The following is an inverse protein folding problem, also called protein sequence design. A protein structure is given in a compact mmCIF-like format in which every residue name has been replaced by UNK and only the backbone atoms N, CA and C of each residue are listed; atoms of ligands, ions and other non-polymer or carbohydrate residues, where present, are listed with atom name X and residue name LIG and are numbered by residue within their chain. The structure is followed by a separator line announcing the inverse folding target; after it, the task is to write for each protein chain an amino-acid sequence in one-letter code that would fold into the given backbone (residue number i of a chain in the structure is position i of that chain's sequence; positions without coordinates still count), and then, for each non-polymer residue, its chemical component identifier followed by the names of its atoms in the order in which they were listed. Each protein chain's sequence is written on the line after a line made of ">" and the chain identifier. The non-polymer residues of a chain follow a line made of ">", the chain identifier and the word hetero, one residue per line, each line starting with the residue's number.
data_IF_542684953612
#
_entry.id   IF_542684953612
#
_cell.length_a   1.000
_cell.length_b   1.000
_cell.length_c   1.000
_cell.angle_alpha   90.00
_cell.angle_beta   90.00
_cell.angle_gamma   90.00
#
_symmetry.space_group_name_H-M   'P 1'
#
loop_
_entity.id
_entity.type
_entity.pdbx_description
1 polymer ?
#
# COMPACT_ATOMS: atom_id res chain seq x y z
N UNK A 1 -7.80 37.36 -28.51
CA UNK A 1 -6.69 38.28 -29.65
C UNK A 1 -6.32 39.40 -29.44
N UNK A 2 -7.02 40.45 -29.55
CA UNK A 2 -7.15 41.87 -29.23
C UNK A 2 -6.73 41.72 -28.13
N UNK A 3 -7.42 41.40 -26.83
CA UNK A 3 -6.53 41.98 -25.77
C UNK A 3 -5.11 41.18 -25.73
N UNK A 4 -4.32 40.04 -26.67
CA UNK A 4 -3.20 40.28 -26.51
C UNK A 4 -2.33 40.78 -27.18
N UNK A 5 -2.62 41.52 -28.05
CA UNK A 5 -2.34 42.37 -29.30
C UNK A 5 -2.13 43.73 -28.09
N UNK A 6 -3.41 44.57 -28.00
CA UNK A 6 -3.35 45.36 -27.23
C UNK A 6 -2.18 45.72 -26.06
N UNK A 7 -1.95 44.36 -25.47
CA UNK A 7 -0.97 44.21 -24.26
C UNK A 7 0.48 44.33 -24.78
N UNK A 8 0.46 44.01 -26.11
CA UNK A 8 2.01 43.29 -26.13
C UNK A 8 2.94 44.74 -26.49
N UNK A 9 4.25 44.65 -26.41
CA UNK A 9 4.75 45.59 -25.74
C UNK A 9 5.08 46.41 -27.65
N UNK A 10 5.22 47.46 -27.69
CA UNK A 10 5.52 48.42 -29.08
C UNK A 10 6.99 47.23 -30.20
N UNK A 11 7.68 46.95 -29.32
CA UNK A 11 9.13 46.33 -29.65
C UNK A 11 9.17 44.61 -30.13
N UNK A 12 7.71 44.14 -29.82
CA UNK A 12 6.77 43.16 -30.34
C UNK A 12 5.95 42.91 -31.01
N UNK A 13 5.22 44.14 -31.30
CA UNK A 13 4.48 43.86 -32.03
C UNK A 13 4.06 43.51 -33.67
N UNK A 14 5.49 43.73 -34.00
CA UNK A 14 5.77 42.64 -35.34
C UNK A 14 5.95 41.25 -35.32
N UNK A 15 5.21 40.96 -33.76
CA UNK A 15 5.22 39.23 -33.67
C UNK A 15 4.07 39.04 -33.31
N UNK A 16 3.30 38.68 -34.98
CA UNK A 16 1.96 38.59 -34.61
C UNK A 16 1.07 37.24 -33.90
N UNK A 17 0.45 37.47 -32.89
CA UNK A 17 0.23 35.64 -32.27
C UNK A 17 -0.71 35.61 -33.43
N UNK A 18 -0.90 34.22 -33.05
CA UNK A 18 -1.94 33.76 -34.10
C UNK A 18 -3.13 32.68 -32.59
N UNK A 19 -4.25 32.94 -32.74
CA UNK A 19 -5.44 32.47 -32.04
C UNK A 19 -6.31 32.16 -32.74
N UNK A 20 -6.64 30.65 -32.31
CA UNK A 20 -7.67 29.88 -33.10
C UNK A 20 -8.79 29.25 -31.83
N UNK A 21 -9.65 28.84 -32.68
CA UNK A 21 -11.01 28.20 -31.68
C UNK A 21 -11.18 26.74 -32.13
N UNK A 22 -11.52 26.03 -31.58
CA UNK A 22 -11.68 24.71 -31.84
C UNK A 22 -13.25 24.87 -32.13
N UNK A 23 -13.44 23.52 -33.60
CA UNK A 23 -14.27 23.76 -33.99
C UNK A 23 -15.80 23.42 -33.20
N UNK A 24 -15.59 22.57 -32.45
CA UNK A 24 -16.47 21.98 -31.35
C UNK A 24 -16.37 22.07 -30.41
N UNK A 25 -15.69 22.73 -29.60
CA UNK A 25 -15.18 23.11 -28.27
C UNK A 25 -14.24 22.14 -27.59
N UNK A 26 -14.01 21.38 -26.22
CA UNK A 26 -13.16 21.25 -25.41
C UNK A 26 -13.20 19.39 -26.51
N UNK A 27 -14.34 18.41 -26.44
CA UNK A 27 -14.66 17.61 -27.05
C UNK A 27 -13.91 17.35 -28.66
N UNK A 28 -13.84 18.35 -29.49
CA UNK A 28 -13.11 18.29 -30.61
C UNK A 28 -11.33 18.08 -30.47
N UNK A 29 -10.46 18.39 -29.32
CA UNK A 29 -9.79 19.36 -29.48
C UNK A 29 -8.02 18.21 -29.78
N UNK A 30 -8.02 17.21 -29.19
CA UNK A 30 -7.40 16.48 -29.89
C UNK A 30 -7.23 15.77 -31.64
N UNK A 31 -8.48 15.88 -32.13
CA UNK A 31 -8.60 15.74 -33.70
C UNK A 31 -8.38 17.16 -33.91
N UNK A 32 -9.12 18.13 -33.70
CA UNK A 32 -8.70 19.71 -34.12
C UNK A 32 -7.44 19.53 -34.50
N UNK A 33 -6.55 19.27 -33.52
CA UNK A 33 -4.94 19.48 -33.30
C UNK A 33 -4.10 18.53 -34.26
N UNK A 34 -4.58 17.34 -34.40
CA UNK A 34 -4.09 16.63 -35.29
C UNK A 34 -3.85 16.50 -36.69
N UNK A 35 -5.51 17.06 -37.08
CA UNK A 35 -6.38 17.23 -38.38
C UNK A 35 -4.94 18.76 -38.63
N UNK A 36 -4.83 19.31 -37.97
CA UNK A 36 -3.95 20.78 -38.49
C UNK A 36 -2.39 20.79 -37.45
N UNK A 37 -1.92 19.34 -37.39
CA UNK A 37 -0.46 18.98 -37.20
C UNK A 37 0.32 20.35 -37.97
N UNK A 38 0.16 20.13 -39.35
CA UNK A 38 0.97 20.66 -40.65
C UNK A 38 1.25 22.21 -40.51
N UNK A 39 0.12 22.80 -40.00
CA UNK A 39 -0.18 24.18 -39.21
C UNK A 39 0.48 24.31 -37.97
N UNK A 40 0.33 23.90 -37.15
CA UNK A 40 0.53 24.12 -35.69
C UNK A 40 2.25 23.66 -35.61
N UNK A 41 3.06 22.89 -36.71
CA UNK A 41 4.41 22.73 -36.54
C UNK A 41 4.79 24.11 -37.43
N UNK A 42 4.35 25.13 -37.89
CA UNK A 42 4.84 25.98 -38.28
C UNK A 42 5.35 27.20 -37.39
N UNK A 43 4.74 26.77 -35.90
CA UNK A 43 4.93 27.92 -35.11
C UNK A 43 6.03 27.19 -33.88
N UNK A 44 6.59 28.25 -33.07
CA UNK A 44 8.20 27.82 -32.44
C UNK A 44 7.33 27.66 -30.76
N UNK A 45 5.91 28.01 -30.86
CA UNK A 45 5.27 27.11 -29.84
C UNK A 45 3.71 27.30 -29.53
N UNK A 46 3.04 26.41 -29.50
CA UNK A 46 1.84 26.39 -29.38
C UNK A 46 1.09 26.11 -27.94
N UNK A 47 0.25 27.13 -27.45
CA UNK A 47 -0.14 27.62 -26.20
C UNK A 47 -1.61 27.11 -26.23
N UNK A 48 -1.90 25.97 -25.31
CA UNK A 48 -3.58 25.31 -24.71
C UNK A 48 -3.93 26.47 -24.05
N UNK A 49 -5.18 26.89 -24.11
CA UNK A 49 -5.48 28.11 -23.28
C UNK A 49 -7.35 28.11 -22.94
N UNK A 50 -7.67 26.32 -22.46
CA UNK A 50 -8.89 25.87 -22.18
C UNK A 50 -9.59 26.69 -21.09
N UNK A 51 -11.10 26.20 -20.96
CA UNK A 51 -11.77 26.52 -19.64
C UNK A 51 -11.23 25.87 -18.89
N UNK A 52 -11.20 26.37 -17.28
CA UNK A 52 -10.34 26.21 -16.30
C UNK A 52 -11.76 25.29 -15.54
N UNK A 53 -12.66 24.64 -16.15
CA UNK A 53 -13.86 23.62 -15.65
C UNK A 53 -12.83 22.55 -15.99
N UNK A 54 -13.70 21.22 -15.30
CA UNK A 54 -13.67 20.17 -15.44
C UNK A 54 -13.32 19.14 -16.82
N UNK A 55 -14.10 19.49 -17.98
CA UNK A 55 -14.14 19.54 -19.23
C UNK A 55 -13.15 20.24 -20.00
N UNK A 56 -12.77 21.39 -19.70
CA UNK A 56 -11.53 21.83 -20.59
C UNK A 56 -10.20 21.26 -20.17
N UNK A 57 -9.76 21.11 -18.57
CA UNK A 57 -8.69 20.24 -18.24
C UNK A 57 -8.66 18.72 -18.58
N UNK A 58 -9.67 18.01 -18.63
CA UNK A 58 -9.70 16.84 -19.17
C UNK A 58 -9.31 17.17 -21.24
N UNK A 59 -9.71 17.79 -21.66
CA UNK A 59 -9.16 18.28 -22.38
C UNK A 59 -7.70 18.15 -22.63
N UNK A 60 -7.12 19.54 -22.31
CA UNK A 60 -5.55 19.60 -22.00
C UNK A 60 -4.62 18.66 -21.55
N UNK A 61 -5.33 17.35 -21.27
CA UNK A 61 -4.42 16.56 -20.21
C UNK A 61 -4.87 15.38 -21.76
N UNK A 62 -5.62 15.04 -22.44
CA UNK A 62 -5.67 14.38 -23.46
C UNK A 62 -4.83 15.03 -24.97
N UNK A 63 -5.07 16.56 -25.18
CA UNK A 63 -4.04 16.79 -26.09
C UNK A 63 -2.80 17.05 -25.54
N UNK A 64 -2.26 16.85 -24.21
CA UNK A 64 -0.77 16.89 -24.11
C UNK A 64 -0.17 15.44 -23.97
N UNK A 65 -1.31 14.56 -24.23
CA UNK A 65 -0.79 12.94 -24.78
C UNK A 65 -0.58 12.61 -26.12
N UNK A 66 -0.41 13.79 -26.96
CA UNK A 66 -0.40 13.99 -28.31
C UNK A 66 0.61 14.60 -28.61
N UNK A 67 0.45 15.64 -28.09
CA UNK A 67 1.56 17.30 -28.16
C UNK A 67 1.81 17.42 -26.92
N UNK A 68 2.85 16.73 -26.36
CA UNK A 68 3.37 16.74 -25.12
C UNK A 68 4.17 18.05 -24.91
N UNK A 69 4.43 18.98 -26.20
CA UNK A 69 5.80 19.83 -26.10
C UNK A 69 4.61 21.33 -25.83
N UNK A 70 3.71 21.36 -25.74
CA UNK A 70 2.75 22.34 -25.79
C UNK A 70 2.55 22.99 -24.43
N UNK A 71 2.48 24.15 -23.88
CA UNK A 71 2.35 25.17 -23.15
C UNK A 71 1.03 25.22 -23.50
N UNK A 72 0.89 25.24 -21.24
CA UNK A 72 -0.94 25.09 -21.10
C UNK A 72 -0.74 27.10 -20.40
N UNK A 73 -1.79 27.60 -20.25
CA UNK A 73 -1.82 28.71 -19.66
C UNK A 73 -2.93 28.29 -18.71
N UNK A 74 -3.12 28.99 -17.37
CA UNK A 74 -3.57 28.88 -16.16
C UNK A 74 -4.33 29.93 -16.20
N UNK A 75 -6.16 29.89 -16.10
CA UNK A 75 -6.74 31.20 -15.51
C UNK A 75 -6.96 31.41 -14.50
N UNK A 76 -7.05 32.31 -13.33
CA UNK A 76 -7.35 32.56 -12.33
C UNK A 76 -8.90 32.54 -12.41
N UNK A 77 -9.59 32.72 -13.23
CA UNK A 77 -11.00 32.71 -13.38
C UNK A 77 -11.31 31.38 -14.09
N UNK A 78 -13.08 31.26 -14.79
CA UNK A 78 -13.45 30.11 -15.71
C UNK A 78 -12.71 30.33 -16.57
N UNK A 79 -13.04 31.16 -17.17
CA UNK A 79 -12.89 31.34 -18.96
C UNK A 79 -11.68 32.91 -19.48
N UNK A 80 -11.44 33.06 -20.84
CA UNK A 80 -11.09 33.82 -21.01
C UNK A 80 -12.27 35.21 -21.26
N UNK A 81 -13.39 35.24 -21.39
CA UNK A 81 -14.48 35.83 -21.27
C UNK A 81 -14.75 36.21 -20.16
N UNK A 82 -14.80 35.53 -18.66
CA UNK A 82 -14.85 36.26 -17.26
C UNK A 82 -13.65 37.18 -17.14
N UNK A 83 -12.21 36.87 -17.76
CA UNK A 83 -11.44 37.72 -17.35
C UNK A 83 -11.84 39.24 -17.96
N UNK A 84 -11.64 39.18 -19.32
CA UNK A 84 -11.94 40.31 -19.72
C UNK A 84 -13.33 40.99 -19.18
N UNK A 85 -14.77 40.47 -19.02
CA UNK A 85 -15.79 41.10 -18.28
C UNK A 85 -15.13 41.42 -16.93
N UNK A 86 -14.42 41.51 -16.25
CA UNK A 86 -13.50 41.51 -15.07
C UNK A 86 -12.57 42.86 -15.24
N UNK A 87 -12.43 43.33 -16.64
CA UNK A 87 -11.39 44.14 -16.70
C UNK A 87 -9.94 43.66 -16.51
N UNK A 88 -9.45 41.89 -16.59
CA UNK A 88 -8.54 41.37 -16.49
C UNK A 88 -7.89 41.51 -17.68
N UNK A 89 -7.39 42.10 -18.46
CA UNK A 89 -7.12 42.05 -19.65
C UNK A 89 -5.51 41.67 -19.28
N UNK A 90 -4.57 42.73 -18.63
CA UNK A 90 -3.56 42.84 -18.44
C UNK A 90 -2.70 41.22 -18.02
N UNK A 91 -3.50 40.87 -17.09
CA UNK A 91 -3.59 39.56 -15.93
C UNK A 91 -3.48 38.15 -17.05
N UNK A 92 -4.66 38.47 -18.08
CA UNK A 92 -5.23 37.41 -19.07
C UNK A 92 -3.49 37.29 -19.98
N UNK A 93 -3.11 38.51 -20.52
CA UNK A 93 -1.84 38.59 -21.48
C UNK A 93 -1.02 37.59 -20.63
N UNK A 94 -0.38 37.92 -19.33
CA UNK A 94 0.38 37.74 -18.57
C UNK A 94 0.41 36.08 -18.73
N UNK A 95 -0.75 35.49 -18.09
CA UNK A 95 -1.02 34.22 -18.09
C UNK A 95 -0.91 33.43 -19.32
N UNK A 96 -1.48 34.11 -20.38
CA UNK A 96 -0.96 33.13 -21.55
C UNK A 96 0.19 33.38 -22.14
N UNK A 97 0.63 34.49 -22.16
CA UNK A 97 2.17 34.54 -22.95
C UNK A 97 3.32 34.26 -22.20
N UNK A 98 3.41 34.66 -20.92
CA UNK A 98 4.37 34.98 -20.05
C UNK A 98 4.69 33.48 -18.75
N UNK A 99 3.23 33.52 -18.33
CA UNK A 99 3.37 32.35 -17.21
C UNK A 99 2.82 30.72 -17.76
N UNK A 100 2.38 30.23 -19.13
CA UNK A 100 2.19 29.58 -19.63
C UNK A 100 3.70 28.57 -20.04
N UNK A 101 3.28 27.35 -19.03
CA UNK A 101 4.58 26.26 -19.41
C UNK A 101 4.42 25.04 -20.05
N UNK A 102 5.28 24.15 -20.52
CA UNK A 102 4.83 22.80 -20.83
C UNK A 102 4.72 22.47 -19.55
N UNK A 103 3.92 21.69 -19.28
CA UNK A 103 3.82 20.72 -18.37
C UNK A 103 3.63 19.28 -18.68
N UNK A 104 5.19 19.02 -17.86
CA UNK A 104 5.28 17.47 -17.74
C UNK A 104 4.43 16.40 -17.49
N UNK A 105 3.75 15.74 -18.13
CA UNK A 105 3.04 14.71 -18.63
C UNK A 105 3.73 13.18 -18.30
N UNK A 106 3.72 12.72 -16.71
CA UNK A 106 4.76 11.84 -16.61
C UNK A 106 5.04 11.86 -14.65
N UNK A 107 5.19 10.41 -14.40
CA UNK A 107 5.55 10.63 -12.95
C UNK A 107 6.89 11.07 -12.57
N UNK A 108 7.54 11.47 -13.65
CA UNK A 108 8.54 12.22 -13.37
C UNK A 108 9.09 13.29 -12.06
N UNK A 109 9.10 13.39 -11.25
CA UNK A 109 9.76 14.34 -10.31
C UNK A 109 10.84 15.21 -10.42
N UNK A 110 10.62 16.44 -10.74
CA UNK A 110 12.29 17.27 -10.52
C UNK A 110 12.13 17.49 -9.27
N UNK A 111 14.11 17.25 -8.91
CA UNK A 111 14.53 17.65 -7.74
C UNK A 111 14.12 19.16 -7.46
N UNK A 112 13.17 19.83 -6.23
CA UNK A 112 13.48 20.92 -6.14
C UNK A 112 13.84 21.24 -4.66
N UNK A 113 13.73 22.47 -4.14
CA UNK A 113 14.16 23.13 -2.85
C UNK A 113 12.73 22.24 -1.97
N UNK A 114 11.90 22.37 -2.58
CA UNK A 114 10.42 21.48 -1.85
C UNK A 114 10.74 19.89 -1.62
N UNK A 115 11.56 19.38 -2.67
CA UNK A 115 11.11 17.70 -2.94
C UNK A 115 12.98 17.53 -1.61
N UNK A 116 14.36 18.33 -1.56
CA UNK A 116 15.30 18.36 -0.81
C UNK A 116 15.03 18.63 0.60
N UNK A 117 13.92 19.41 0.73
CA UNK A 117 13.28 19.79 2.50
C UNK A 117 12.04 18.92 2.87
N UNK A 118 11.77 18.06 2.14
CA UNK A 118 11.20 16.52 2.66
C UNK A 118 11.87 15.42 2.57
N UNK A 119 13.10 15.30 1.82
CA UNK A 119 14.24 14.24 1.68
C UNK A 119 14.98 14.81 3.16
N UNK A 120 15.07 15.93 3.56
CA UNK A 120 16.51 15.99 4.88
C UNK A 120 15.28 15.60 6.22
N UNK A 121 14.35 15.17 5.89
CA UNK A 121 12.88 14.26 7.40
C UNK A 121 13.98 13.24 7.46
N UNK A 122 14.73 12.99 8.66
CA UNK A 122 15.26 12.09 9.36
C UNK A 122 14.37 10.72 9.23
N UNK A 123 14.70 9.38 9.04
CA UNK A 123 13.78 8.14 9.38
C UNK A 123 13.55 7.90 10.53
N UNK A 124 12.48 7.51 11.15
CA UNK A 124 11.83 7.58 11.99
C UNK A 124 11.77 5.77 12.32
N UNK A 125 11.68 5.31 13.44
CA UNK A 125 11.23 3.96 13.95
C UNK A 125 10.09 3.24 13.34
N UNK A 126 9.59 2.86 12.67
CA UNK A 126 8.69 2.37 12.54
C UNK A 126 7.54 1.87 13.48
N UNK A 127 6.21 1.00 13.92
CA UNK A 127 5.68 0.85 14.63
C UNK A 127 6.40 -0.75 15.09
N UNK A 128 6.54 -0.78 16.57
CA UNK A 128 6.66 -1.76 17.23
C UNK A 128 5.90 -3.14 17.12
N UNK A 129 6.51 -3.72 17.00
CA UNK A 129 6.31 -5.23 16.57
C UNK A 129 5.62 -6.01 17.74
N UNK A 130 5.92 -5.57 19.24
CA UNK A 130 5.65 -6.26 20.59
C UNK A 130 6.53 -6.79 20.75
N UNK A 131 7.52 -7.17 19.84
CA UNK A 131 8.94 -8.34 19.86
C UNK A 131 10.29 -7.26 19.67
N UNK A 132 11.45 -6.55 21.14
CA UNK A 132 12.06 -5.76 20.65
C UNK A 132 13.54 -6.14 20.29
N UNK A 133 13.38 -7.59 20.13
CA UNK A 133 14.56 -8.15 19.37
C UNK A 133 14.45 -8.33 17.95
N UNK A 134 13.36 -8.46 17.05
CA UNK A 134 12.49 -8.16 16.23
C UNK A 134 12.88 -6.24 15.66
N UNK A 135 12.27 -5.68 16.21
CA UNK A 135 12.42 -4.31 16.37
C UNK A 135 13.38 -3.73 16.07
N UNK A 136 14.60 -4.55 16.67
CA UNK A 136 16.28 -3.91 16.70
C UNK A 136 16.70 -4.22 15.70
N UNK A 137 16.13 -5.46 14.92
CA UNK A 137 16.70 -6.56 13.52
C UNK A 137 16.18 -5.41 12.23
N UNK A 138 14.58 -4.91 12.39
CA UNK A 138 14.13 -4.59 11.29
C UNK A 138 13.39 -3.18 11.44
N UNK A 139 13.75 -2.53 12.61
CA UNK A 139 13.30 -1.13 12.77
C UNK A 139 11.80 -1.24 13.05
N UNK A 140 11.25 -1.99 13.42
CA UNK A 140 10.15 -1.97 13.49
C UNK A 140 9.11 -2.29 11.48
N UNK A 141 7.82 -2.00 12.05
CA UNK A 141 6.46 -2.06 10.54
C UNK A 141 6.76 -0.27 10.15
N UNK A 142 6.97 0.05 9.13
CA UNK A 142 6.95 1.03 8.42
C UNK A 142 5.72 1.19 7.44
N UNK A 143 4.96 2.37 7.24
CA UNK A 143 4.41 2.89 6.21
C UNK A 143 4.75 2.24 4.73
N UNK A 144 4.01 2.26 3.27
CA UNK A 144 4.39 1.70 2.22
C UNK A 144 5.48 0.45 2.16
N UNK A 145 5.07 -0.04 3.04
CA UNK A 145 5.55 -1.55 3.04
C UNK A 145 4.70 -2.71 2.92
N UNK A 146 4.78 -3.76 2.24
CA UNK A 146 4.61 -5.31 2.52
C UNK A 146 5.39 -6.27 2.87
N UNK A 147 5.13 -6.86 3.71
CA UNK A 147 5.80 -8.00 4.84
C UNK A 147 5.28 -9.14 4.43
N UNK A 148 5.82 -10.15 3.86
CA UNK A 148 5.72 -11.39 3.92
C UNK A 148 5.76 -12.08 5.08
N UNK A 149 4.84 -13.12 5.64
CA UNK A 149 5.34 -14.03 6.75
C UNK A 149 4.66 -14.86 6.11
N UNK A 150 5.86 -16.24 6.16
CA UNK A 150 5.61 -18.00 5.71
C UNK A 150 5.49 -18.40 6.85
N UNK A 151 4.88 -19.80 6.94
CA UNK A 151 5.09 -21.04 8.06
C UNK A 151 4.61 -22.30 6.94
N UNK A 152 4.67 -23.29 7.66
CA UNK A 152 4.32 -24.67 7.33
C UNK A 152 2.88 -24.29 8.61
N UNK A 153 1.92 -25.07 7.89
CA UNK A 153 0.68 -24.96 8.71
C UNK A 153 0.77 -25.63 9.72
N UNK A 154 0.27 -24.86 10.91
CA UNK A 154 0.33 -25.22 12.27
C UNK A 154 0.97 -25.28 13.25
N UNK A 155 2.30 -24.36 12.45
CA UNK A 155 3.40 -23.73 13.35
C UNK A 155 3.01 -22.70 14.15
N UNK A 156 2.30 -21.88 14.18
CA UNK A 156 1.75 -20.88 14.99
C UNK A 156 1.42 -19.27 14.31
N UNK A 157 1.49 -19.47 13.08
CA UNK A 157 1.35 -18.37 12.84
C UNK A 157 -0.05 -17.70 13.27
N UNK A 158 -1.02 -17.79 13.24
CA UNK A 158 -2.34 -17.00 13.26
C UNK A 158 -2.00 -16.74 15.25
N UNK A 159 -1.81 -17.25 15.86
CA UNK A 159 -1.22 -16.70 17.09
C UNK A 159 0.01 -15.98 17.15
N UNK A 160 0.94 -15.63 16.51
CA UNK A 160 1.79 -14.30 15.80
C UNK A 160 1.14 -13.31 15.53
N UNK A 161 0.12 -13.99 14.63
CA UNK A 161 -0.48 -12.44 13.97
C UNK A 161 -1.57 -11.91 14.75
N UNK A 162 -2.39 -12.82 15.22
CA UNK A 162 -3.41 -12.28 16.59
C UNK A 162 -2.63 -11.22 18.13
N UNK A 163 -1.44 -11.79 18.66
CA UNK A 163 -0.74 -10.79 19.22
C UNK A 163 -0.13 -9.79 18.43
N UNK A 164 0.64 -9.57 17.22
CA UNK A 164 0.41 -8.42 16.60
C UNK A 164 -0.46 -7.25 16.54
N UNK A 165 -1.86 -8.31 15.90
CA UNK A 165 -3.35 -7.22 15.70
C UNK A 165 -3.25 -6.63 16.87
N UNK A 166 -3.59 -7.47 18.54
CA UNK A 166 -3.95 -6.91 19.46
C UNK A 166 -2.67 -5.97 20.35
N UNK A 167 -1.21 -5.97 19.99
CA UNK A 167 -0.30 -4.73 19.92
C UNK A 167 -0.50 -3.58 19.32
N UNK A 168 -1.08 -3.34 18.28
CA UNK A 168 -1.38 -2.71 17.67
C UNK A 168 -2.27 -2.07 17.79
N UNK A 169 -3.49 -2.91 17.87
CA UNK A 169 -4.66 -2.00 18.18
C UNK A 169 -5.09 -1.20 20.28
N UNK A 170 -4.23 -2.54 20.52
CA UNK A 170 -4.27 -1.61 22.32
C UNK A 170 -3.22 -1.12 22.56
N UNK A 171 -1.98 -1.05 22.53
CA UNK A 171 -0.66 -0.66 22.61
C UNK A 171 -0.47 0.46 21.71
N UNK A 172 -0.79 0.70 20.53
CA UNK A 172 -0.48 1.77 19.46
C UNK A 172 -1.92 2.35 19.53
N UNK A 173 -2.90 1.64 19.64
CA UNK A 173 -4.44 2.93 19.61
C UNK A 173 -4.37 3.06 18.63
N UNK A 174 -4.55 1.96 16.97
CA UNK A 174 -4.65 2.33 16.00
C UNK A 174 -5.35 1.11 15.40
N UNK A 175 -6.37 1.53 14.74
CA UNK A 175 -7.01 0.68 13.93
C UNK A 175 -6.44 -0.17 12.96
N UNK A 176 -7.03 -1.29 12.84
CA UNK A 176 -6.46 -2.86 11.94
C UNK A 176 -7.49 -3.35 11.52
N UNK A 177 -6.81 -3.48 9.70
CA UNK A 177 -8.17 -4.17 9.05
C UNK A 177 -7.58 -5.83 8.72
N UNK A 178 -8.50 -6.63 8.92
CA UNK A 178 -8.07 -8.20 8.79
C UNK A 178 -8.43 -8.73 8.26
N UNK A 179 -8.19 -9.33 7.35
CA UNK A 179 -8.60 -9.84 6.18
C UNK A 179 -8.32 -11.85 5.99
N UNK A 180 -9.00 -12.56 7.31
CA UNK A 180 -9.41 -13.99 7.39
C UNK A 180 -9.63 -14.85 6.37
N UNK A 181 -9.17 -15.30 5.85
CA UNK A 181 -9.79 -15.98 3.91
C UNK A 181 -10.15 -17.37 4.68
N UNK A 182 -9.98 -18.17 5.54
CA UNK A 182 -9.99 -19.32 5.99
C UNK A 182 -10.59 -19.11 7.10
N UNK A 183 -10.64 -18.25 8.09
CA UNK A 183 -11.58 -18.15 9.46
C UNK A 183 -12.63 -17.54 9.61
N UNK A 184 -13.54 -17.83 10.47
CA UNK A 184 -14.97 -16.99 10.31
C UNK A 184 -14.48 -15.80 11.19
N UNK A 185 -14.77 -14.64 11.01
CA UNK A 185 -14.62 -13.30 11.71
C UNK A 185 -14.21 -13.21 13.55
N UNK A 186 -15.95 -14.30 13.69
CA UNK A 186 -16.37 -14.28 15.21
C UNK A 186 -14.65 -14.85 15.96
N UNK A 187 -14.60 -16.24 15.45
CA UNK A 187 -13.46 -17.05 15.53
C UNK A 187 -12.18 -15.93 15.71
N UNK A 188 -11.89 -15.05 14.82
CA UNK A 188 -10.79 -14.55 14.64
C UNK A 188 -10.79 -13.51 16.02
N UNK A 189 -12.05 -13.20 16.06
CA UNK A 189 -12.48 -11.62 16.90
C UNK A 189 -12.19 -12.04 18.74
N UNK A 190 -12.72 -13.63 19.19
CA UNK A 190 -12.04 -14.32 20.14
C UNK A 190 -10.86 -14.86 20.05
N UNK A 191 -10.09 -15.00 19.17
CA UNK A 191 -8.36 -15.41 19.06
C UNK A 191 -8.34 -13.77 19.71
N UNK A 192 -8.01 -12.62 18.88
CA UNK A 192 -7.65 -11.33 19.68
C UNK A 192 -7.67 -11.18 20.86
N UNK A 193 -9.36 -11.17 21.40
CA UNK A 193 -9.71 -11.21 22.88
C UNK A 193 -8.85 -11.86 23.71
N UNK A 194 -8.52 -13.28 23.10
CA UNK A 194 -7.80 -14.16 24.22
C UNK A 194 -6.59 -13.77 24.26
N UNK A 195 -5.94 -12.36 23.69
CA UNK A 195 -4.47 -11.90 24.03
C UNK A 195 -4.89 -11.13 25.29
N UNK A 196 -6.13 -10.08 25.22
CA UNK A 196 -6.06 -8.63 26.40
C UNK A 196 -6.55 -9.77 27.53
N UNK A 197 -7.20 -11.00 27.39
CA UNK A 197 -7.85 -11.39 28.94
C UNK A 197 -7.05 -12.86 29.13
N UNK A 198 -5.64 -12.32 28.29
CA UNK A 198 -4.77 -13.76 28.73
C UNK A 198 -5.71 -15.43 28.90
N UNK A 199 -6.63 -15.63 28.40
CA UNK A 199 -7.66 -16.72 28.65
C UNK A 199 -7.89 -17.23 26.95
N UNK A 200 -8.02 -18.37 27.08
CA UNK A 200 -8.40 -19.15 25.47
C UNK A 200 -9.78 -19.37 25.75
N UNK A 201 -10.06 -18.03 25.06
CA UNK A 201 -12.47 -18.38 24.81
C UNK A 201 -12.50 -18.85 23.69
N UNK A 202 -11.68 -20.21 23.08
CA UNK A 202 -11.64 -21.05 22.17
C UNK A 202 -12.08 -22.43 22.90
N UNK A 203 -11.36 -23.01 24.03
CA UNK A 203 -11.47 -23.89 24.61
C UNK A 203 -12.40 -24.08 25.26
N UNK A 204 -13.46 -25.80 24.95
CA UNK A 204 -14.60 -25.47 25.35
C UNK A 204 -14.40 -25.70 27.13
N UNK A 205 -13.32 -26.82 27.29
CA UNK A 205 -12.85 -26.99 28.56
C UNK A 205 -12.63 -25.89 29.57
N UNK A 206 -12.60 -24.54 29.12
CA UNK A 206 -11.74 -23.27 30.20
C UNK A 206 -13.45 -22.49 30.09
N UNK A 207 -13.25 -22.70 32.01
CA UNK A 207 -13.91 -21.83 32.78
C UNK A 207 -13.93 -20.05 32.65
N UNK A 208 -14.76 -19.55 32.12
CA UNK A 208 -14.78 -18.11 32.20
C UNK A 208 -15.89 -17.46 32.13
N UNK A 209 -16.03 -16.15 33.10
CA UNK A 209 -17.14 -15.26 33.07
C UNK A 209 -17.49 -14.39 31.55
N UNK A 210 -18.80 -14.87 31.14
CA UNK A 210 -19.38 -14.26 30.46
C UNK A 210 -18.73 -12.46 30.71
N UNK A 211 -18.82 -11.91 31.48
CA UNK A 211 -18.18 -10.45 31.50
C UNK A 211 -16.77 -10.25 31.54
N UNK A 212 -15.85 -11.17 31.52
CA UNK A 212 -14.65 -11.39 31.06
C UNK A 212 -14.29 -11.46 29.45
N UNK A 213 -15.37 -12.13 28.95
CA UNK A 213 -15.24 -11.91 27.67
C UNK A 213 -15.58 -10.65 26.97
N UNK A 214 -16.92 -10.43 27.24
CA UNK A 214 -17.94 -9.16 27.07
C UNK A 214 -16.67 -7.64 26.53
N UNK A 215 -16.21 -7.72 28.33
CA UNK A 215 -14.96 -7.11 28.73
C UNK A 215 -14.05 -6.83 27.60
N UNK A 216 -12.99 -7.91 27.55
CA UNK A 216 -12.32 -8.19 26.25
C UNK A 216 -12.43 -7.93 24.73
N UNK A 217 -13.96 -8.37 24.22
CA UNK A 217 -14.55 -7.87 22.98
C UNK A 217 -14.77 -6.28 23.05
N UNK A 218 -15.09 -5.68 23.57
CA UNK A 218 -15.00 -4.03 23.79
C UNK A 218 -13.89 -3.54 23.92
N UNK A 219 -13.00 -3.63 23.96
CA UNK A 219 -11.59 -3.18 23.46
C UNK A 219 -11.48 -3.09 22.50
N UNK A 220 -12.07 -3.47 21.40
CA UNK A 220 -11.63 -3.84 20.02
C UNK A 220 -12.86 -2.85 19.12
N UNK A 221 -13.71 -2.46 19.82
CA UNK A 221 -14.71 -1.53 19.13
C UNK A 221 -13.93 -0.23 18.88
N UNK A 222 -14.13 0.10 17.25
CA UNK A 222 -13.94 1.15 16.41
C UNK A 222 -11.78 0.92 16.39
N UNK A 223 -11.15 -0.45 16.38
CA UNK A 223 -10.44 -0.46 16.26
C UNK A 223 -9.86 -1.81 15.43
N UNK A 224 -10.96 -2.77 15.56
CA UNK A 224 -10.18 -3.77 14.44
C UNK A 224 -11.69 -4.08 13.79
N UNK A 225 -11.34 -4.33 11.99
CA UNK A 225 -12.51 -4.32 11.26
C UNK A 225 -11.99 -5.62 10.34
N UNK A 226 -12.92 -6.42 10.30
CA UNK A 226 -12.67 -7.72 10.07
C UNK A 226 -13.71 -8.16 8.82
N UNK A 227 -12.85 -8.77 7.97
CA UNK A 227 -13.54 -8.66 6.62
C UNK A 227 -14.71 -10.03 6.44
N UNK A 228 -15.88 -10.37 6.39
CA UNK A 228 -16.87 -11.24 6.24
C UNK A 228 -16.89 -11.41 4.82
N UNK A 229 -16.27 -13.02 4.90
CA UNK A 229 -16.47 -13.29 3.62
C UNK A 229 -17.98 -13.74 2.78
N UNK A 230 -18.68 -13.39 3.75
CA UNK A 230 -20.19 -14.49 2.83
C UNK A 230 -20.15 -13.54 2.04
N UNK A 231 -19.49 -12.35 1.25
CA UNK A 231 -19.87 -11.95 -0.29
C UNK A 231 -18.95 -12.68 -1.36
N UNK A 232 -17.52 -12.17 -1.52
CA UNK A 232 -16.52 -12.58 -2.31
C UNK A 232 -15.01 -12.73 -2.07
N UNK A 233 -14.43 -13.29 -2.30
CA UNK A 233 -13.11 -13.60 -2.77
C UNK A 233 -12.72 -13.31 -3.40
N UNK A 234 -13.05 -11.98 -4.58
CA UNK A 234 -12.24 -11.68 -5.45
C UNK A 234 -11.18 -10.44 -4.87
N UNK A 235 -10.16 -10.53 -5.55
CA UNK A 235 -9.12 -9.26 -5.21
C UNK A 235 -9.66 -7.93 -5.44
N UNK A 236 -10.15 -7.62 -6.33
CA UNK A 236 -10.63 -6.29 -6.25
C UNK A 236 -11.35 -5.83 -5.43
N UNK A 237 -12.60 -6.84 -4.84
CA UNK A 237 -13.30 -6.15 -4.03
C UNK A 237 -12.39 -6.06 -2.32
N UNK A 238 -11.68 -7.11 -2.50
CA UNK A 238 -10.77 -6.69 -1.12
C UNK A 238 -9.96 -5.50 -0.95
N UNK A 239 -9.61 -5.17 -2.56
CA UNK A 239 -8.84 -3.66 -2.52
C UNK A 239 -9.75 -2.41 -2.27
N UNK A 240 -10.80 -2.51 -3.06
CA UNK A 240 -11.70 -1.49 -2.61
C UNK A 240 -11.66 -1.46 -1.18
N UNK A 241 -12.08 -2.58 -0.16
CA UNK A 241 -12.18 -2.43 1.02
C UNK A 241 -11.36 -1.98 1.96
N UNK A 242 -10.21 -2.16 1.45
CA UNK A 242 -8.37 -2.00 1.57
C UNK A 242 -8.54 -0.01 1.59
N UNK A 243 -9.09 0.43 0.11
CA UNK A 243 -8.64 1.46 -0.08
C UNK A 243 -9.73 2.39 0.98
N UNK A 244 -11.10 1.72 1.02
CA UNK A 244 -12.45 2.71 1.47
C UNK A 244 -12.07 2.72 3.05
N UNK A 245 -11.12 1.23 3.84
CA UNK A 245 -11.28 1.10 5.15
C UNK A 245 -9.54 2.58 5.63
N UNK A 246 -9.18 2.57 4.52
CA UNK A 246 -7.55 3.11 4.88
C UNK A 246 -8.34 4.88 5.01
N UNK A 247 -9.16 5.31 4.36
CA UNK A 247 -9.64 6.76 3.92
C UNK A 247 -10.88 7.04 4.73
N UNK A 248 -11.61 5.95 5.27
CA UNK A 248 -13.29 6.23 5.87
C UNK A 248 -12.46 6.05 7.63
N UNK A 249 -11.62 5.27 8.03
CA UNK A 249 -11.46 4.89 9.10
C UNK A 249 -9.81 4.95 9.92
N UNK A 250 -9.13 5.91 8.46
CA UNK A 250 -7.81 6.14 8.98
C UNK A 250 -7.31 4.52 9.20
N UNK A 251 -7.57 3.12 8.49
CA UNK A 251 -6.71 2.26 9.16
C UNK A 251 -5.36 1.97 7.91
N UNK A 252 -4.49 1.49 8.89
CA UNK A 252 -2.86 2.00 7.92
C UNK A 252 -2.44 0.54 8.09
N UNK A 253 -2.88 -0.43 9.01
CA UNK A 253 -1.77 -1.58 9.18
C UNK A 253 -3.10 -2.76 8.73
N UNK A 254 -2.69 -3.47 7.87
CA UNK A 254 -3.64 -4.66 7.06
C UNK A 254 -2.83 -5.83 6.84
N UNK A 255 -3.77 -7.01 7.53
CA UNK A 255 -3.44 -8.35 7.67
C UNK A 255 -4.17 -9.59 6.22
N UNK A 256 -3.58 -9.93 6.03
CA UNK A 256 -4.07 -10.43 4.74
C UNK A 256 -3.79 -12.00 5.00
N UNK A 257 -4.66 -12.72 5.31
CA UNK A 257 -4.30 -14.26 5.91
C UNK A 257 -5.36 -15.57 5.35
N UNK A 258 -4.90 -16.60 4.11
CA UNK A 258 -3.38 -16.25 3.94
C UNK A 258 -4.00 -15.66 1.81
N UNK A 259 -2.72 -15.40 1.45
CA UNK A 259 -2.80 -14.92 0.06
C UNK A 259 -3.21 -16.35 -1.08
N UNK A 260 -2.56 -17.20 -0.27
CA UNK A 260 -2.91 -19.00 -0.96
C UNK A 260 -4.22 -18.66 -1.44
N UNK A 261 -5.53 -18.22 -0.26
CA UNK A 261 -7.11 -18.50 -0.74
C UNK A 261 -7.50 -17.87 -1.68
N UNK A 262 -6.73 -16.54 -2.28
CA UNK A 262 -7.22 -15.89 -3.37
C UNK A 262 -6.84 -16.42 -4.90
N UNK A 263 -5.90 -17.01 -4.55
CA UNK A 263 -5.66 -18.59 -5.33
C UNK A 263 -5.83 -19.67 -6.32
N UNK A 264 -6.37 -19.90 -4.98
CA UNK A 264 -6.88 -21.66 -4.63
C UNK A 264 -7.71 -22.26 -5.78
N UNK A 265 -8.69 -20.86 -6.56
CA UNK A 265 -9.03 -21.48 -7.60
C UNK A 265 -8.76 -21.74 -9.17
N UNK A 266 -7.90 -21.65 -9.44
CA UNK A 266 -7.41 -21.48 -10.64
C UNK A 266 -5.73 -22.65 -10.68
N UNK A 267 -5.59 -22.87 -11.71
CA UNK A 267 -4.71 -23.90 -12.40
C UNK A 267 -3.28 -23.91 -12.09
N UNK A 268 -2.03 -24.36 -11.90
CA UNK A 268 -1.00 -24.08 -11.26
C UNK A 268 -0.37 -22.67 -12.16
N UNK A 269 -0.46 -22.72 -13.22
CA UNK A 269 0.45 -21.36 -14.05
C UNK A 269 -0.68 -20.15 -14.18
N UNK A 270 -1.99 -20.30 -13.84
CA UNK A 270 -2.68 -19.26 -13.91
C UNK A 270 -2.77 -18.61 -12.27
N UNK A 271 -2.68 -19.40 -11.44
CA UNK A 271 -2.38 -19.22 -9.98
C UNK A 271 -1.28 -18.07 -9.88
N UNK A 272 0.06 -18.14 -10.38
CA UNK A 272 1.25 -17.74 -10.29
C UNK A 272 1.01 -16.21 -10.93
N UNK A 273 0.59 -16.21 -11.97
CA UNK A 273 -0.55 -14.90 -12.97
C UNK A 273 -0.80 -14.26 -12.18
N UNK A 274 -2.13 -14.88 -11.50
CA UNK A 274 -3.04 -14.11 -10.39
C UNK A 274 -2.11 -13.52 -9.30
N UNK A 275 -1.34 -14.20 -8.91
CA UNK A 275 -0.44 -13.78 -7.44
C UNK A 275 0.28 -13.11 -7.75
N UNK A 276 1.17 -12.44 -9.34
CA UNK A 276 1.67 -11.70 -9.82
C UNK A 276 1.04 -10.33 -9.94
N UNK A 277 -0.14 -10.51 -10.05
CA UNK A 277 -1.15 -9.08 -10.36
C UNK A 277 -1.62 -8.62 -9.20
N UNK A 278 -1.96 -9.28 -8.39
CA UNK A 278 -2.26 -9.63 -6.64
C UNK A 278 -0.97 -8.71 -6.04
N UNK A 279 0.18 -9.09 -6.40
CA UNK A 279 1.83 -8.20 -5.57
C UNK A 279 2.00 -7.30 -6.15
N UNK A 280 1.34 -7.05 -7.33
CA UNK A 280 1.17 -5.61 -8.45
C UNK A 280 0.84 -4.47 -8.04
N UNK A 281 -0.69 -4.91 -7.88
CA UNK A 281 -1.60 -4.04 -7.23
C UNK A 281 -1.10 -3.46 -5.64
N UNK A 282 -0.87 -4.57 -4.71
CA UNK A 282 -0.53 -4.32 -3.54
C UNK A 282 0.68 -3.31 -3.59
N UNK A 283 1.89 -3.48 -4.36
CA UNK A 283 2.45 -2.59 -4.74
C UNK A 283 2.54 -0.99 -4.67
N UNK A 284 1.19 -0.88 -5.75
CA UNK A 284 0.84 0.30 -6.17
C UNK A 284 -0.24 0.69 -4.93
N UNK A 285 -0.69 -0.06 -4.35
CA UNK A 285 -1.21 0.57 -3.19
C UNK A 285 -0.38 0.90 -2.08
N UNK A 286 0.06 0.39 -1.66
CA UNK A 286 1.31 0.77 -0.68
C UNK A 286 2.08 1.98 -1.04
N UNK A 287 2.60 2.15 -2.28
CA UNK A 287 3.25 3.45 -3.12
C UNK A 287 2.04 4.75 -2.58
N UNK A 288 0.87 4.22 -3.39
CA UNK A 288 0.16 5.75 -3.43
C UNK A 288 -0.29 5.79 -1.75
N UNK A 289 -0.70 4.83 -0.95
CA UNK A 289 -1.30 5.39 0.40
C UNK A 289 -0.37 4.65 1.84
N UNK A 290 0.06 5.58 2.36
CA UNK A 290 1.02 5.23 3.76
C UNK A 290 0.39 4.69 4.48
N UNK A 291 0.33 3.33 3.63
CA UNK A 291 0.07 1.69 4.38
C UNK A 291 1.14 0.66 5.15
N UNK A 292 0.81 -0.36 5.62
CA UNK A 292 1.53 -1.38 5.79
C UNK A 292 0.67 -2.46 5.61
N UNK A 293 0.99 -3.83 4.47
CA UNK A 293 -0.11 -4.80 4.51
C UNK A 293 1.34 -6.02 4.87
N UNK A 294 0.69 -6.50 5.96
CA UNK A 294 1.29 -7.96 6.19
C UNK A 294 0.18 -9.03 5.47
N UNK A 295 1.15 -9.88 4.63
CA UNK A 295 0.81 -10.77 3.53
C UNK A 295 1.09 -11.93 4.39
N UNK A 296 0.46 -12.66 4.96
CA UNK A 296 1.01 -14.23 4.90
C UNK A 296 0.95 -15.16 4.01
N UNK A 297 1.50 -16.47 4.23
CA UNK A 297 2.04 -17.29 3.20
C UNK A 297 2.03 -18.66 3.52
N UNK A 298 1.91 -19.79 2.60
CA UNK A 298 2.31 -21.63 3.49
C UNK A 298 3.43 -21.02 2.44
N UNK A 299 4.55 -22.07 3.25
CA UNK A 299 5.26 -22.59 2.39
C UNK A 299 5.54 -24.38 1.96
N UNK A 300 5.79 -24.06 0.69
CA UNK A 300 5.94 -26.02 0.34
C UNK A 300 6.76 -26.43 0.67
N UNK A 301 6.75 -27.57 0.61
CA UNK A 301 7.75 -28.83 0.89
C UNK A 301 9.27 -28.61 0.98
N UNK A 302 10.15 -28.86 1.70
CA UNK A 302 11.47 -28.65 1.48
C UNK A 302 11.98 -29.52 0.76
N UNK A 303 13.18 -28.79 -0.05
CA UNK A 303 13.94 -30.09 -1.19
C UNK A 303 14.47 -31.38 -0.55
N UNK A 304 13.84 -32.27 -1.56
CA UNK A 304 14.41 -33.43 -1.02
C UNK A 304 15.73 -33.78 -0.42
N UNK A 305 15.75 -34.52 0.90
CA UNK A 305 17.18 -34.74 1.56
C UNK A 305 17.03 -33.68 2.69
N UNK A 306 16.54 -32.63 2.18
CA UNK A 306 16.38 -31.88 3.59
C UNK A 306 15.05 -31.99 4.55
N UNK A 307 15.66 -31.45 5.92
CA UNK A 307 14.65 -31.71 6.99
C UNK A 307 13.39 -30.81 6.74
N UNK A 308 12.30 -31.97 7.34
CA UNK A 308 11.32 -31.24 7.00
C UNK A 308 10.63 -29.94 8.07
N UNK A 309 10.32 -29.30 7.65
CA UNK A 309 9.29 -27.84 8.51
C UNK A 309 8.57 -28.39 9.58
N UNK A 310 8.33 -29.67 9.57
CA UNK A 310 7.47 -30.17 10.88
C UNK A 310 8.34 -31.01 11.89
N UNK A 311 9.41 -31.17 11.51
CA UNK A 311 10.91 -31.54 12.50
C UNK A 311 11.57 -30.26 12.98
N UNK A 312 11.33 -28.61 12.56
CA UNK A 312 12.06 -28.02 12.24
C UNK A 312 12.98 -27.14 11.37
N UNK A 313 13.13 -27.87 10.25
CA UNK A 313 13.79 -27.78 8.92
C UNK A 313 13.54 -25.93 8.47
N UNK A 314 15.05 -25.29 8.45
CA UNK A 314 14.55 -23.90 7.79
C UNK A 314 14.10 -23.33 6.86
N UNK A 315 13.31 -22.89 6.92
CA UNK A 315 11.94 -21.55 5.77
C UNK A 315 13.43 -20.94 4.89
N UNK A 316 13.33 -21.20 3.66
CA UNK A 316 14.14 -20.40 2.29
C UNK A 316 13.16 -19.21 1.91
N UNK A 317 13.14 -18.46 1.33
CA UNK A 317 12.17 -17.06 0.58
C UNK A 317 11.65 -18.02 -0.29
N UNK A 318 12.47 -18.64 -1.17
CA UNK A 318 12.31 -19.50 -2.53
C UNK A 318 10.83 -20.75 -2.75
N UNK A 319 10.57 -20.98 -1.26
CA UNK A 319 9.83 -22.04 -0.62
C UNK A 319 8.16 -21.75 -0.55
N UNK A 320 8.21 -20.32 -0.26
CA UNK A 320 6.79 -19.96 -0.30
C UNK A 320 6.06 -20.15 -1.64
N UNK A 321 4.64 -20.40 -1.20
CA UNK A 321 4.02 -20.86 -2.67
C UNK A 321 3.39 -19.40 -3.42
N UNK A 322 4.11 -19.44 -5.04
CA UNK A 322 4.24 -18.46 -5.55
C UNK A 322 5.24 -17.49 -5.42
N UNK A 323 6.39 -18.01 -4.82
CA UNK A 323 7.89 -17.26 -4.21
C UNK A 323 8.33 -16.08 -5.22
N UNK A 324 8.21 -16.38 -6.18
CA UNK A 324 8.64 -15.23 -7.29
C UNK A 324 7.88 -14.10 -7.34
N UNK A 325 6.80 -13.89 -7.20
CA UNK A 325 5.95 -12.90 -6.89
C UNK A 325 6.09 -12.04 -5.51
N UNK A 326 6.24 -12.77 -4.28
CA UNK A 326 6.07 -12.67 -2.97
C UNK A 326 7.24 -11.54 -3.26
N UNK A 327 8.83 -12.13 -3.01
CA UNK A 327 9.94 -11.53 -3.07
C UNK A 327 10.16 -10.52 -4.12
N UNK A 328 9.23 -10.86 -5.20
CA UNK A 328 10.02 -9.08 -6.17
C UNK A 328 9.08 -8.36 -5.70
N UNK A 329 7.85 -7.72 -5.00
CA UNK A 329 7.18 -6.75 -4.41
C UNK A 329 7.53 -6.65 -3.10
N UNK A 330 7.48 -7.54 -2.18
CA UNK A 330 7.80 -6.85 -0.98
C UNK A 330 8.75 -6.89 -0.42
N UNK A 331 8.89 -5.76 0.60
CA UNK A 331 10.18 -5.13 1.58
C UNK A 331 10.74 -5.63 2.51
N UNK A 332 9.71 -7.02 3.32
CA UNK A 332 10.46 -7.70 4.49
C UNK A 332 9.59 -9.05 3.93
N UNK A 333 10.70 -10.05 4.10
CA UNK A 333 10.24 -11.86 4.41
C UNK A 333 10.18 -12.39 5.63
N UNK A 334 9.69 -12.82 6.68
CA UNK A 334 9.95 -13.44 7.56
C UNK A 334 9.55 -14.68 7.56
N UNK A 335 9.77 -16.10 8.26
CA UNK A 335 9.25 -17.19 8.17
C UNK A 335 9.76 -17.42 9.74
N UNK A 336 8.29 -18.45 10.04
CA UNK A 336 8.14 -19.04 11.18
C UNK A 336 8.83 -20.48 11.24
N UNK A 337 10.20 -20.52 11.79
CA UNK A 337 10.04 -22.16 12.11
C UNK A 337 9.67 -22.45 13.49
N UNK A 338 9.67 -23.68 13.66
CA UNK A 338 8.94 -24.61 14.75
C UNK A 338 9.59 -26.19 14.74
N UNK A 339 9.74 -26.99 15.83
CA UNK A 339 9.86 -28.12 15.95
C UNK A 339 8.60 -28.24 16.25
N UNK A 340 7.69 -28.85 16.00
CA UNK A 340 6.75 -30.52 16.16
C UNK A 340 6.60 -31.50 16.09
N UNK A 341 7.88 -32.69 15.37
CA UNK A 341 8.58 -33.61 15.20
C UNK A 341 7.37 -34.65 17.48
N UNK A 342 7.59 -35.79 16.67
CA UNK A 342 7.04 -36.92 18.00
C UNK A 342 8.50 -36.82 18.95
N UNK A 343 9.92 -36.50 18.06
CA UNK A 343 10.99 -36.46 18.95
C UNK A 343 11.50 -35.03 19.33
N UNK A 344 11.13 -34.26 19.35
CA UNK A 344 10.70 -32.91 19.87
C UNK A 344 10.77 -32.94 21.30
N UNK A 345 11.79 -32.19 22.08
CA UNK A 345 11.71 -32.23 23.22
C UNK A 345 11.11 -31.39 24.01
N UNK A 346 10.29 -32.18 25.00
CA UNK A 346 9.15 -31.12 25.93
C UNK A 346 9.42 -29.90 25.78
N UNK A 347 10.41 -29.51 26.71
CA UNK A 347 10.85 -27.65 26.52
C UNK A 347 11.33 -27.22 25.44
N UNK A 348 11.15 -27.88 24.48
CA UNK A 348 11.86 -27.55 23.21
C UNK A 348 10.23 -26.91 22.54
N UNK A 349 8.68 -28.15 22.15
CA UNK A 349 7.64 -27.90 21.99
C UNK A 349 7.15 -26.58 21.18
N UNK A 350 7.01 -25.58 22.70
CA UNK A 350 6.56 -24.66 22.12
C UNK A 350 7.74 -23.23 21.98
N UNK A 351 9.11 -23.71 21.50
CA UNK A 351 10.13 -22.97 20.87
C UNK A 351 10.29 -22.34 19.46
N UNK A 352 9.71 -21.19 19.09
CA UNK A 352 9.73 -20.81 17.37
C UNK A 352 10.95 -20.00 17.16
N UNK A 353 11.33 -20.29 16.26
CA UNK A 353 12.54 -18.58 15.39
C UNK A 353 11.54 -18.08 14.49
N UNK A 354 11.58 -16.85 14.72
CA UNK A 354 11.49 -16.00 13.25
C UNK A 354 12.36 -15.47 13.02
N UNK A 355 12.85 -16.30 11.67
CA UNK A 355 14.08 -15.41 10.27
C UNK A 355 13.45 -14.66 9.63
N UNK A 356 14.27 -13.89 9.63
CA UNK A 356 14.38 -12.76 8.46
C UNK A 356 14.98 -13.07 7.11
N UNK A 357 14.07 -13.56 6.36
CA UNK A 357 14.66 -14.03 5.02
C UNK A 357 15.48 -13.24 3.93
N UNK A 358 14.33 -11.97 3.97
CA UNK A 358 15.24 -10.83 3.20
C UNK A 358 14.34 -9.44 3.49
N UNK A 359 15.49 -8.55 3.49
CA UNK A 359 14.93 -7.21 3.92
C UNK A 359 15.49 -6.18 2.85
N UNK A 360 14.76 -5.42 1.97
CA UNK A 360 14.99 -4.51 1.02
C UNK A 360 15.22 -3.52 1.18
N UNK A 361 14.76 -2.91 2.68
CA UNK A 361 14.75 -1.62 2.59
C UNK A 361 16.06 -1.26 4.10
N UNK A 362 16.47 -2.42 4.51
CA UNK A 362 17.82 -2.18 5.57
C UNK A 362 18.28 -3.08 5.12
N UNK A 363 18.69 -3.71 4.50
CA UNK A 363 19.24 -5.05 4.33
C UNK A 363 19.42 -6.15 5.80
N UNK A 364 18.09 -6.22 6.71
CA UNK A 364 18.66 -6.99 7.78
C UNK A 364 18.18 -8.25 7.46
N UNK A 365 18.94 -8.90 8.49
CA UNK A 365 19.27 -10.77 8.60
C UNK A 365 19.23 -11.04 9.73
N UNK A 366 19.07 -12.19 10.11
CA UNK A 366 19.04 -12.88 11.87
C UNK A 366 18.03 -13.56 12.13
N UNK A 367 17.65 -14.01 13.17
CA UNK A 367 16.26 -14.43 14.13
C UNK A 367 16.39 -14.12 15.08
N UNK A 368 15.16 -14.36 15.78
CA UNK A 368 14.96 -14.09 16.68
C UNK A 368 14.05 -15.34 17.56
N UNK A 369 14.50 -15.62 18.54
CA UNK A 369 13.79 -16.82 19.35
C UNK A 369 12.65 -16.51 20.02
N UNK A 370 11.92 -17.63 19.96
CA UNK A 370 10.43 -17.03 21.09
C UNK A 370 9.98 -18.20 21.59
N UNK A 371 8.69 -18.23 22.48
CA UNK A 371 8.59 -19.27 23.39
C UNK A 371 6.99 -19.18 23.30
N UNK A 372 6.22 -20.00 22.75
CA UNK A 372 4.62 -19.57 23.23
C UNK A 372 4.34 -20.33 24.50
N UNK A 373 3.55 -19.23 25.15
CA UNK A 373 2.83 -19.86 26.29
C UNK A 373 1.67 -20.25 25.84
N UNK A 374 1.30 -21.01 26.83
CA UNK A 374 0.16 -22.01 26.35
C UNK A 374 -1.04 -21.96 26.78
N UNK A 375 -0.72 -21.14 28.10
CA UNK A 375 -1.82 -20.59 29.24
C UNK A 375 -1.82 -18.80 28.97
N UNK A 376 -1.09 -18.06 28.70
CA UNK A 376 -1.61 -17.05 28.06
C UNK A 376 -1.65 -17.07 26.99
N UNK A 377 -1.54 -17.90 25.95
CA UNK A 377 -1.89 -17.54 24.56
C UNK A 377 -0.86 -16.96 23.71
N UNK A 378 0.24 -16.18 24.35
CA UNK A 378 1.28 -15.61 23.92
C UNK A 378 2.64 -15.47 23.52
N UNK A 379 3.04 -14.88 22.62
CA UNK A 379 4.38 -15.32 22.12
C UNK A 379 5.31 -14.55 22.85
N UNK A 380 6.43 -14.87 23.25
CA UNK A 380 7.29 -14.49 24.69
C UNK A 380 8.70 -14.46 23.80
N UNK A 381 9.40 -13.28 24.00
CA UNK A 381 11.13 -13.22 24.09
C UNK A 381 11.68 -14.06 24.97
N UNK A 382 12.92 -15.01 24.99
CA UNK A 382 13.37 -15.68 25.81
C UNK A 382 14.09 -14.11 26.37
N UNK A 383 14.28 -13.82 27.88
CA UNK A 383 14.86 -13.17 28.85
C UNK A 383 15.95 -13.17 28.54
N UNK A 384 16.89 -11.93 28.10
CA UNK A 384 18.00 -12.48 27.83
C UNK A 384 18.65 -11.61 29.12
N UNK A 385 19.50 -13.00 30.11
CA UNK A 385 20.38 -13.13 31.08
C UNK A 385 20.97 -12.26 30.77
N UNK A 386 21.47 -10.75 31.12
CA UNK A 386 22.57 -9.67 31.09
C UNK A 386 23.58 -10.48 32.49
N UNK A 387 24.43 -10.84 31.53
CA UNK A 387 25.94 -11.40 32.18
C UNK A 387 26.23 -9.98 32.38
#
# INVERSE_FOLDING_TARGET
>A
YEAIVDQTPDKYKHLKPSVVSLTRGCTSAVKDLVNNRGFLEKYNEVILCFDMDEPGQAAVTEVLKVFPLCKVAKLPLKDCSDMLMQGRQKELYNEVVWRSAVQRQGQVVEVTDSLIEKALVRPKMGLSTCWPSLDKLTYGLHSHQIVVFGSYPKAGKSEWKNQLIYHITQHHNRPVGVYDLEVHPIKTLKQIASKEAKTNFLKPDNDYDDKLLSNALDKFKGKLYLYDRTGSRDWLDIKACIIEQHLLDNVCEFFLDPLTALISRFSSSEANDRLNEIMTDLADLVNTYPITVICFSHVNAPNKGSKSHEEGGKILSGQFTGSRALEKWSHLGLGLERDRSADCPVEQINHSTIKILYDRDFGASGSVDMFYDVETTEYLEPKIRSW
#
